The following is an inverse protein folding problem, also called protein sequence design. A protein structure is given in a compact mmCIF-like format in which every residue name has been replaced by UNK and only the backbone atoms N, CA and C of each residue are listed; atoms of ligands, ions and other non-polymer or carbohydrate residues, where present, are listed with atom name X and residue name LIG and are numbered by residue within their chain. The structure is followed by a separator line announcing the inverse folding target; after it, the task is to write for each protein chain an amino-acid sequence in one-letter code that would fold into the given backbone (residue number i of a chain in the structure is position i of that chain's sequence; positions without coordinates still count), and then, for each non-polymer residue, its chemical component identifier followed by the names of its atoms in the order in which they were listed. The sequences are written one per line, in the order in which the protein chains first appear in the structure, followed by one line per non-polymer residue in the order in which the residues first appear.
data_IF_856717022517
#
_entry.id   IF_856717022517
#
_cell.length_a   1.000
_cell.length_b   1.000
_cell.length_c   1.000
_cell.angle_alpha   90.00
_cell.angle_beta   90.00
_cell.angle_gamma   90.00
#
_symmetry.space_group_name_H-M   'P 1'
#
loop_
_entity.id
_entity.type
_entity.pdbx_description
1 polymer ?
#
# COMPACT_ATOMS: atom_id res chain seq x y z
N UNK A 1 0.23 6.16 0.05
CA UNK A 1 -0.55 8.13 0.57
C UNK A 1 -0.38 8.15 2.32
N UNK A 2 -0.67 9.51 2.30
CA UNK A 2 -0.36 9.56 4.16
C UNK A 2 -1.38 10.69 3.99
N UNK A 3 -2.58 10.40 5.32
CA UNK A 3 -3.53 11.10 5.44
C UNK A 3 -3.32 11.66 6.74
N UNK A 4 -3.35 13.15 6.86
CA UNK A 4 -3.73 13.53 8.40
C UNK A 4 -4.86 13.32 9.30
N UNK A 5 -4.94 12.38 10.07
CA UNK A 5 -6.20 11.89 10.50
C UNK A 5 -6.69 12.96 11.23
N UNK A 6 -5.78 14.51 12.05
CA UNK A 6 -6.27 15.12 12.92
C UNK A 6 -7.17 16.51 12.11
N UNK A 7 -7.08 16.46 10.48
CA UNK A 7 -6.98 17.17 9.64
C UNK A 7 -8.40 16.99 8.95
N UNK A 8 -8.88 15.14 8.99
CA UNK A 8 -9.52 14.37 7.85
C UNK A 8 -10.79 14.33 8.51
N UNK A 9 -11.79 15.20 7.71
CA UNK A 9 -13.14 15.16 7.73
C UNK A 9 -14.14 14.31 6.83
N UNK A 10 -13.11 13.41 5.98
CA UNK A 10 -14.11 12.64 5.08
C UNK A 10 -14.69 11.67 5.94
N UNK A 11 -16.07 11.42 5.17
CA UNK A 11 -17.01 10.43 5.42
C UNK A 11 -16.94 9.39 4.34
N UNK A 12 -16.45 8.17 4.43
CA UNK A 12 -16.19 7.03 3.26
C UNK A 12 -17.88 6.66 2.78
N UNK A 13 -18.66 6.28 3.81
CA UNK A 13 -19.97 6.39 3.29
C UNK A 13 -20.55 7.09 2.18
N UNK A 14 -20.34 8.55 2.30
CA UNK A 14 -20.70 9.83 1.52
C UNK A 14 -20.25 10.00 0.12
N UNK A 15 -18.83 9.43 0.32
CA UNK A 15 -17.66 9.69 -0.68
C UNK A 15 -18.09 8.95 -1.81
N UNK A 16 -18.65 7.97 -1.21
CA UNK A 16 -18.62 6.10 -1.90
C UNK A 16 -19.57 6.80 -2.69
N UNK A 17 -20.69 6.94 -2.37
CA UNK A 17 -22.07 7.65 -2.85
C UNK A 17 -22.10 8.58 -3.52
N UNK A 18 -21.04 9.48 -3.68
CA UNK A 18 -20.46 10.15 -4.48
C UNK A 18 -19.91 10.04 -5.68
N UNK A 19 -19.12 9.25 -5.68
CA UNK A 19 -18.06 8.32 -6.16
C UNK A 19 -19.29 7.58 -7.61
N UNK A 20 -20.36 6.72 -7.17
CA UNK A 20 -20.92 6.38 -7.38
C UNK A 20 -22.45 6.80 -8.50
N UNK A 21 -22.69 8.22 -7.54
CA UNK A 21 -23.59 9.23 -8.18
C UNK A 21 -22.69 10.24 -9.96
N UNK A 22 -21.44 9.49 -9.56
CA UNK A 22 -20.71 10.42 -10.81
C UNK A 22 -20.25 11.90 -10.76
N UNK A 23 -20.26 12.32 -9.25
CA UNK A 23 -19.30 13.37 -9.41
C UNK A 23 -17.91 13.60 -9.19
N UNK A 24 -17.32 12.80 -9.54
CA UNK A 24 -15.82 12.39 -9.76
C UNK A 24 -15.32 10.92 -10.84
N UNK A 25 -15.38 10.72 -11.58
CA UNK A 25 -13.94 9.81 -12.42
C UNK A 25 -13.30 9.04 -10.97
N UNK A 26 -13.46 7.31 -11.53
CA UNK A 26 -12.01 7.01 -11.15
C UNK A 26 -10.36 7.61 -10.31
N UNK A 27 -10.32 8.53 -12.11
CA UNK A 27 -9.04 8.53 -11.89
C UNK A 27 -8.94 9.77 -11.12
N UNK A 28 -10.34 10.94 -11.37
CA UNK A 28 -10.11 12.17 -10.16
C UNK A 28 -10.48 11.99 -8.73
N UNK A 29 -10.73 10.99 -8.44
CA UNK A 29 -11.37 10.20 -7.00
C UNK A 29 -9.73 9.76 -6.22
N UNK A 30 -8.99 8.37 -6.77
CA UNK A 30 -7.84 7.63 -6.63
C UNK A 30 -6.47 8.51 -6.85
N UNK A 31 -6.80 9.09 -8.07
CA UNK A 31 -5.39 9.53 -8.27
C UNK A 31 -5.10 10.97 -8.60
N UNK A 32 -5.62 11.62 -8.65
CA UNK A 32 -5.88 13.58 -8.71
C UNK A 32 -6.58 13.43 -7.11
N UNK A 33 -7.17 12.82 -6.05
CA UNK A 33 -7.16 13.00 -4.78
C UNK A 33 -8.06 13.84 -4.80
N UNK A 34 -9.15 13.97 -5.70
CA UNK A 34 -10.22 15.13 -5.76
C UNK A 34 -11.18 15.55 -4.53
N UNK A 35 -11.26 14.07 -3.59
CA UNK A 35 -11.72 14.46 -2.11
C UNK A 35 -10.75 15.55 -1.46
N UNK A 36 -9.76 15.06 -1.03
CA UNK A 36 -8.63 15.88 -0.75
C UNK A 36 -9.03 17.25 -0.24
N UNK A 37 -9.32 17.97 0.67
CA UNK A 37 -9.90 20.08 0.51
C UNK A 37 -8.20 20.24 0.57
N UNK A 38 -6.86 19.58 0.34
CA UNK A 38 -5.69 20.52 0.78
C UNK A 38 -4.28 19.23 0.24
N UNK A 39 -3.64 19.42 -1.24
CA UNK A 39 -2.79 18.10 -1.37
C UNK A 39 -1.30 19.25 -0.49
N UNK A 40 -0.93 18.35 0.51
CA UNK A 40 0.21 19.39 1.54
C UNK A 40 1.90 19.32 0.61
N UNK A 41 1.93 18.33 -0.10
CA UNK A 41 3.21 17.42 -0.67
C UNK A 41 2.85 16.19 -1.21
N UNK A 42 3.81 16.05 -2.53
CA UNK A 42 4.06 15.01 -3.40
C UNK A 42 5.19 14.23 -2.52
N UNK A 43 4.77 12.92 -2.44
CA UNK A 43 6.02 12.45 -1.98
C UNK A 43 7.19 11.27 -3.26
N UNK A 44 8.43 11.34 -2.80
CA UNK A 44 9.58 11.00 -3.88
C UNK A 44 8.76 9.84 -4.31
N UNK A 45 9.48 9.30 -5.52
CA UNK A 45 8.61 8.11 -6.43
C UNK A 45 9.27 7.03 -5.49
N UNK A 46 9.93 6.57 -5.16
CA UNK A 46 10.65 5.77 -4.38
C UNK A 46 9.79 5.38 -3.25
N UNK A 47 8.88 6.08 -2.64
CA UNK A 47 8.17 5.37 -1.97
C UNK A 47 6.95 4.96 -2.08
N UNK A 48 7.27 4.66 -3.56
CA UNK A 48 5.89 3.50 -4.44
C UNK A 48 6.58 2.79 -5.49
N UNK A 49 8.00 2.50 -5.09
CA UNK A 49 8.83 1.60 -6.34
C UNK A 49 8.60 0.55 -7.31
N UNK A 50 7.26 0.33 -8.11
CA UNK A 50 6.87 -0.84 -8.38
C UNK A 50 7.83 -1.83 -9.23
N UNK A 51 7.45 -2.77 -8.73
CA UNK A 51 8.73 -4.06 -8.98
C UNK A 51 9.77 -4.16 -9.18
N UNK A 52 9.98 -2.59 -8.70
CA UNK A 52 11.96 -2.99 -8.56
C UNK A 52 12.27 -2.70 -6.73
N UNK A 53 13.71 -2.93 -6.99
CA UNK A 53 14.56 -2.49 -5.79
C UNK A 53 15.68 -1.94 -5.99
N UNK A 54 16.72 -1.10 -5.07
CA UNK A 54 17.66 -0.85 -5.32
C UNK A 54 17.81 -0.23 -3.94
N UNK A 55 19.04 -1.03 -3.22
CA UNK A 55 19.42 -1.15 -2.04
C UNK A 55 19.97 0.72 -2.10
N UNK A 56 19.11 1.49 -0.88
CA UNK A 56 20.17 2.71 -0.75
C UNK A 56 18.93 3.56 -1.37
N UNK A 57 18.64 3.41 -2.34
CA UNK A 57 17.51 4.06 -2.90
C UNK A 57 15.94 3.87 -2.98
N UNK A 58 15.67 2.92 -2.81
CA UNK A 58 14.13 2.31 -2.74
C UNK A 58 13.60 2.18 -1.23
N UNK A 59 12.62 3.01 -0.93
CA UNK A 59 12.35 3.22 0.37
C UNK A 59 10.91 2.18 0.57
N UNK A 60 10.10 1.97 -0.18
CA UNK A 60 8.57 1.04 0.07
C UNK A 60 8.65 0.52 -1.62
N UNK A 61 9.10 -0.90 -1.77
CA UNK A 61 8.30 -1.60 -2.66
C UNK A 61 6.97 -1.78 -3.28
N UNK A 62 6.34 -1.46 -4.42
CA UNK A 62 5.37 -2.15 -4.39
C UNK A 62 4.74 -3.24 -5.64
N UNK A 63 4.36 -4.84 -4.67
CA UNK A 63 4.31 -5.13 -5.63
C UNK A 63 2.94 -5.29 -6.10
N UNK A 64 2.97 -4.89 -7.70
CA UNK A 64 1.27 -5.10 -8.29
C UNK A 64 1.10 -5.68 -9.38
N UNK A 65 2.22 -6.97 -9.74
CA UNK A 65 2.04 -8.05 -10.50
C UNK A 65 1.57 -9.55 -9.63
N UNK A 66 0.40 -8.96 -9.32
CA UNK A 66 -0.75 -9.67 -8.43
C UNK A 66 -0.58 -11.22 -8.71
N UNK A 67 -0.37 -11.59 -10.13
CA UNK A 67 -0.46 -13.18 -9.86
C UNK A 67 1.24 -14.09 -9.86
N UNK A 68 2.20 -12.80 -9.27
CA UNK A 68 3.40 -13.66 -9.23
C UNK A 68 3.97 -12.68 -7.81
N UNK A 69 3.12 -12.44 -6.95
CA UNK A 69 3.56 -11.43 -5.78
C UNK A 69 4.26 -12.89 -4.85
N UNK A 70 5.05 -12.15 -4.24
CA UNK A 70 5.90 -12.83 -3.29
C UNK A 70 5.63 -13.62 -2.31
N UNK A 71 4.21 -13.69 -1.75
CA UNK A 71 3.66 -15.01 -0.88
C UNK A 71 2.92 -15.79 -1.58
N UNK A 72 2.93 -16.01 -3.14
CA UNK A 72 2.07 -16.69 -3.82
C UNK A 72 3.12 -17.49 -4.33
N UNK A 73 4.18 -17.01 -5.04
CA UNK A 73 5.12 -17.46 -5.97
C UNK A 73 6.28 -17.13 -5.47
N UNK A 74 7.57 -18.23 -5.23
CA UNK A 74 8.83 -18.23 -4.51
C UNK A 74 10.10 -17.70 -6.22
N UNK A 75 9.01 -17.77 -7.43
CA UNK A 75 10.25 -17.33 -8.38
C UNK A 75 9.71 -15.28 -8.64
N UNK A 76 8.94 -14.55 -7.53
CA UNK A 76 9.80 -13.77 -7.99
C UNK A 76 10.75 -13.17 -7.95
N UNK A 77 11.22 -11.86 -8.80
CA UNK A 77 12.50 -11.75 -8.37
C UNK A 77 12.94 -11.05 -6.99
N UNK A 78 11.84 -10.17 -6.37
CA UNK A 78 12.13 -9.86 -5.11
C UNK A 78 11.40 -10.53 -4.12
N UNK A 79 11.30 -11.58 -4.19
CA UNK A 79 10.45 -12.54 -2.94
C UNK A 79 11.64 -12.75 -1.84
N UNK A 80 12.65 -12.46 -2.08
CA UNK A 80 13.71 -12.68 -0.96
C UNK A 80 14.23 -11.22 0.15
N UNK A 81 13.31 -10.51 -0.70
CA UNK A 81 12.86 -8.74 0.18
C UNK A 81 12.27 -8.70 0.95
N UNK A 82 10.97 -9.66 0.32
CA UNK A 82 9.39 -10.24 1.47
C UNK A 82 9.66 -11.25 2.56
N UNK A 83 10.22 -12.09 2.43
CA UNK A 83 10.67 -13.43 2.96
C UNK A 83 11.75 -12.57 4.50
N UNK A 84 12.83 -11.71 4.10
CA UNK A 84 13.64 -11.10 4.89
C UNK A 84 13.23 -10.68 5.69
N UNK A 85 12.00 -9.70 5.76
CA UNK A 85 11.17 -8.56 6.68
C UNK A 85 10.21 -9.42 7.52
N UNK A 86 9.44 -10.61 6.45
CA UNK A 86 8.65 -11.62 7.32
C UNK A 86 9.26 -12.22 8.59
N UNK A 87 10.91 -12.70 7.93
CA UNK A 87 12.09 -13.59 9.12
C UNK A 87 12.34 -12.99 10.21
N UNK A 88 12.27 -11.22 9.88
CA UNK A 88 12.86 -10.28 10.82
C UNK A 88 11.76 -9.60 11.79
N UNK A 89 10.30 -9.77 11.28
CA UNK A 89 9.62 -9.62 12.36
C UNK A 89 8.88 -10.80 12.88
N UNK A 90 9.23 -11.95 12.41
CA UNK A 90 9.00 -13.54 13.53
C UNK A 90 10.40 -13.30 14.91
N UNK A 91 11.32 -12.85 14.17
CA UNK A 91 12.57 -12.79 14.73
C UNK A 91 12.43 -12.03 15.93
N UNK A 92 11.67 -10.89 15.83
CA UNK A 92 11.27 -9.65 16.74
C UNK A 92 10.35 -9.75 17.20
N UNK A 93 9.24 -10.70 17.16
CA UNK A 93 8.13 -11.04 17.69
C UNK A 93 7.18 -10.15 17.81
N UNK A 94 7.05 -9.60 16.37
CA UNK A 94 5.80 -9.04 15.74
C UNK A 94 4.55 -10.13 15.20
N UNK A 95 5.33 -11.21 14.27
CA UNK A 95 4.78 -12.48 14.30
C UNK A 95 4.69 -13.30 14.94
N UNK A 96 3.68 -14.00 15.24
CA UNK A 96 3.75 -15.26 15.95
C UNK A 96 3.71 -16.82 14.72
N UNK A 97 4.66 -17.58 15.06
CA UNK A 97 4.96 -18.96 14.11
C UNK A 97 3.92 -19.85 14.08
N UNK A 98 2.61 -19.35 15.20
CA UNK A 98 1.34 -20.24 15.80
C UNK A 98 0.59 -20.03 14.88
N UNK A 99 0.18 -20.46 13.81
CA UNK A 99 -0.63 -20.51 13.04
C UNK A 99 -2.26 -20.50 13.70
N UNK A 100 -2.83 -19.85 14.17
CA UNK A 100 -3.93 -20.30 15.13
C UNK A 100 -4.83 -20.74 14.07
N UNK A 101 -5.04 -22.10 14.09
CA UNK A 101 -5.95 -22.60 13.42
C UNK A 101 -7.62 -22.39 14.16
N UNK A 102 -7.82 -21.28 13.35
CA UNK A 102 -9.16 -20.95 13.34
C UNK A 102 -10.01 -21.94 12.50
N UNK A 103 -10.58 -23.18 13.27
CA UNK A 103 -11.33 -23.69 12.72
C UNK A 103 -12.77 -23.71 12.52
#
# INVERSE_FOLDING_TARGET
MVLNCQQLTWDAEQLVKELEAGKWTYKQFVLEMAPANKISAVLPSQWNDLERYREGETALTHYTDMPSQPWLKTHNPLAWIWCQELFNAIADGFISKNLSNKK
#
